data_IF_754889089915
#
_entry.id   IF_754889089915
#
_cell.length_a   1.000
_cell.length_b   1.000
_cell.length_c   1.000
_cell.angle_alpha   90.00
_cell.angle_beta   90.00
_cell.angle_gamma   90.00
#
_symmetry.space_group_name_H-M   'P 1'
#
loop_
_entity.id
_entity.type
_entity.pdbx_description
1 polymer ?
#
# COMPACT_ATOMS: atom_id res chain seq x y z
N UNK A 1 11.27 -15.75 18.50
CA UNK A 1 11.62 -15.70 16.70
C UNK A 1 10.15 -15.63 15.90
N UNK A 2 9.00 -16.92 16.57
CA UNK A 2 7.90 -16.26 15.75
C UNK A 2 7.20 -14.76 15.64
N UNK A 3 7.74 -13.67 16.76
CA UNK A 3 7.26 -12.94 16.74
C UNK A 3 8.32 -12.09 15.39
N UNK A 4 9.39 -12.22 15.08
CA UNK A 4 10.41 -11.73 14.18
C UNK A 4 9.89 -12.41 12.64
N UNK A 5 9.09 -13.35 12.70
CA UNK A 5 8.55 -14.15 11.51
C UNK A 5 7.26 -13.56 11.47
N UNK A 6 6.52 -13.62 11.89
CA UNK A 6 5.16 -12.54 12.01
C UNK A 6 5.41 -11.11 11.30
N UNK A 7 6.51 -10.64 11.75
CA UNK A 7 7.29 -8.94 11.39
C UNK A 7 7.24 -8.93 9.85
N UNK A 8 8.35 -10.45 9.49
CA UNK A 8 9.17 -10.35 8.28
C UNK A 8 7.62 -10.13 7.12
N UNK A 9 6.96 -11.40 7.60
CA UNK A 9 5.35 -11.60 6.81
C UNK A 9 4.39 -10.35 6.39
N UNK A 10 4.68 -9.63 7.34
CA UNK A 10 3.80 -8.63 7.28
C UNK A 10 4.58 -7.23 6.51
N UNK A 11 5.77 -6.91 6.33
CA UNK A 11 6.57 -6.28 6.04
C UNK A 11 6.52 -6.95 4.25
N UNK A 12 6.76 -7.78 3.81
CA UNK A 12 6.42 -8.60 2.05
C UNK A 12 5.23 -8.11 2.52
N UNK A 13 3.81 -8.25 3.14
CA UNK A 13 2.92 -7.67 2.32
C UNK A 13 2.71 -6.69 2.27
N UNK A 14 3.14 -5.35 2.65
CA UNK A 14 3.25 -3.97 2.33
C UNK A 14 4.30 -3.85 1.35
N UNK A 15 5.26 -4.96 1.05
CA UNK A 15 6.16 -4.65 -0.29
C UNK A 15 5.17 -4.85 -1.54
N UNK A 16 4.02 -5.96 -1.48
CA UNK A 16 3.13 -6.26 -2.47
C UNK A 16 1.63 -5.15 -2.55
N UNK A 17 1.38 -4.62 -1.23
CA UNK A 17 0.98 -3.63 -1.56
C UNK A 17 1.39 -1.99 -2.18
N UNK A 18 2.51 -1.71 -1.86
CA UNK A 18 3.56 -0.56 -2.77
C UNK A 18 3.12 -1.09 -4.25
N UNK A 19 3.78 -2.44 -4.71
CA UNK A 19 3.87 -2.85 -5.95
C UNK A 19 1.83 -2.79 -6.51
N UNK A 20 1.13 -3.34 -5.86
CA UNK A 20 0.03 -2.79 -6.18
C UNK A 20 -0.23 -1.12 -6.66
N UNK A 21 -0.60 -0.23 -5.96
CA UNK A 21 0.08 0.82 -5.61
C UNK A 21 0.93 1.41 -6.84
N UNK A 22 1.73 0.88 -7.19
CA UNK A 22 2.60 0.97 -8.45
C UNK A 22 1.98 1.29 -9.77
N UNK A 23 1.57 -0.20 -9.52
CA UNK A 23 0.91 -0.64 -11.04
C UNK A 23 -0.63 0.12 -10.89
N UNK A 24 -1.23 0.79 -9.96
CA UNK A 24 -2.71 1.47 -10.61
C UNK A 24 -2.25 2.85 -10.79
N UNK A 25 -0.81 3.83 -10.84
CA UNK A 25 -0.44 4.43 -11.44
C UNK A 25 -0.09 4.55 -13.02
N UNK A 26 0.33 2.97 -12.88
CA UNK A 26 1.19 2.95 -14.50
C UNK A 26 -0.19 2.52 -15.57
N UNK A 27 0.04 3.31 -16.64
CA UNK A 27 -1.36 3.69 -17.53
C UNK A 27 -1.18 2.62 -18.93
N UNK A 28 0.35 2.39 -18.97
CA UNK A 28 0.26 1.62 -19.97
C UNK A 28 0.73 0.26 -20.56
N UNK A 29 -0.29 -0.47 -19.43
CA UNK A 29 0.03 -1.98 -19.65
C UNK A 29 -1.19 -2.57 -19.84
N UNK A 30 -1.71 -2.92 -21.45
CA UNK A 30 -2.79 -2.68 -22.19
C UNK A 30 -4.07 -3.59 -20.67
N UNK A 31 -5.48 -3.36 -21.23
CA UNK A 31 -6.29 -2.93 -20.21
C UNK A 31 -6.73 -4.44 -19.42
N UNK A 32 -6.04 -5.80 -20.39
CA UNK A 32 -6.79 -6.72 -20.10
C UNK A 32 -5.46 -7.75 -19.24
N UNK A 33 -4.15 -7.25 -19.35
CA UNK A 33 -3.40 -7.78 -18.60
C UNK A 33 -2.71 -6.65 -16.89
N UNK A 34 -3.47 -5.58 -16.99
CA UNK A 34 -3.25 -4.97 -16.23
C UNK A 34 -4.03 -5.48 -14.95
N UNK A 35 -5.80 -5.90 -15.32
CA UNK A 35 -6.58 -6.81 -13.62
C UNK A 35 -5.79 -8.17 -13.41
N UNK A 36 -5.31 -8.61 -14.28
CA UNK A 36 -4.74 -9.93 -13.82
C UNK A 36 -3.54 -9.49 -12.98
N UNK A 37 -2.06 -8.85 -13.00
CA UNK A 37 -1.39 -8.37 -12.63
C UNK A 37 -1.97 -7.98 -11.22
N UNK A 38 -2.62 -7.00 -11.43
CA UNK A 38 -3.42 -6.66 -10.06
C UNK A 38 -3.94 -7.98 -9.14
N UNK A 39 -4.38 -8.72 -9.45
CA UNK A 39 -5.76 -9.85 -8.96
C UNK A 39 -4.83 -10.63 -8.18
N UNK A 40 -3.35 -10.94 -8.90
CA UNK A 40 -2.09 -11.87 -8.21
C UNK A 40 -1.61 -11.09 -7.46
N UNK A 41 -1.24 -10.00 -7.55
CA UNK A 41 -0.86 -9.42 -6.47
C UNK A 41 -1.11 -8.83 -5.41
N UNK A 42 -2.91 -8.54 -5.92
CA UNK A 42 -3.96 -8.72 -4.40
C UNK A 42 -3.82 -9.66 -3.26
N UNK A 43 -3.93 -10.68 -4.00
CA UNK A 43 -3.33 -12.79 -3.90
C UNK A 43 -2.55 -12.59 -2.93
N UNK A 44 -1.44 -12.44 -3.29
CA UNK A 44 -0.16 -12.75 -2.81
C UNK A 44 -0.01 -11.80 -1.02
N UNK A 45 -0.73 -10.41 -1.77
CA UNK A 45 -0.54 -9.61 -0.51
C UNK A 45 -0.84 -10.00 0.82
N UNK A 46 -2.60 -10.76 0.12
CA UNK A 46 -3.40 -11.31 1.05
C UNK A 46 -3.23 -12.40 1.63
N UNK A 47 -2.53 -13.29 1.21
CA UNK A 47 -1.75 -14.58 1.20
C UNK A 47 -0.90 -14.29 2.80
N UNK A 48 0.19 -13.64 2.07
CA UNK A 48 0.99 -12.89 3.12
C UNK A 48 1.04 -12.31 4.50
N UNK A 49 -0.17 -11.77 4.32
CA UNK A 49 -1.03 -10.97 5.12
C UNK A 49 -1.55 -12.34 6.31
N UNK A 50 -1.87 -12.86 5.79
CA UNK A 50 -2.62 -14.12 6.63
C UNK A 50 -1.54 -15.23 6.76
N UNK A 51 -0.14 -15.54 6.23
CA UNK A 51 0.36 -15.97 6.74
C UNK A 51 1.11 -15.36 8.40
N UNK A 52 1.40 -14.38 8.08
CA UNK A 52 2.15 -13.51 8.98
C UNK A 52 1.11 -13.05 10.17
N UNK A 53 -0.44 -13.34 10.41
CA UNK A 53 -1.45 -13.05 11.10
C UNK A 53 -1.55 -14.51 11.85
N UNK A 54 -1.49 -15.37 11.03
CA UNK A 54 -1.77 -16.70 11.33
C UNK A 54 -0.56 -17.33 12.74
N UNK A 55 0.86 -17.38 12.26
CA UNK A 55 2.12 -17.13 12.85
C UNK A 55 1.51 -16.06 13.78
N UNK A 56 1.23 -15.21 14.53
CA UNK A 56 0.61 -14.66 15.53
C UNK A 56 -0.49 -14.85 16.56
N UNK A 57 -1.11 -15.83 16.15
CA UNK A 57 -2.43 -16.57 16.40
C UNK A 57 -3.34 -15.75 15.95
N UNK A 58 -4.07 -14.63 15.25
CA UNK A 58 -4.68 -13.67 15.18
C UNK A 58 -5.42 -12.74 16.17
N UNK A 59 -4.69 -12.80 17.39
CA UNK A 59 -4.91 -12.22 18.70
C UNK A 59 -5.15 -10.28 18.93
N UNK A 60 -4.02 -10.04 17.70
CA UNK A 60 -4.36 -8.56 17.01
C UNK A 60 -4.39 -8.34 15.83
N UNK A 61 -5.17 -9.44 15.28
CA UNK A 61 -5.26 -8.90 13.83
C UNK A 61 -5.79 -7.50 12.86
N UNK A 62 -6.50 -7.13 13.82
CA UNK A 62 -6.93 -5.80 13.31
C UNK A 62 -5.92 -4.87 13.42
N UNK A 63 -5.01 -4.48 14.58
CA UNK A 63 -4.32 -3.68 14.94
C UNK A 63 -3.21 -3.60 14.41
N UNK A 64 -2.51 -4.88 13.75
CA UNK A 64 -2.03 -5.12 12.75
C UNK A 64 -2.08 -5.10 11.36
N UNK A 65 -2.91 -5.56 10.68
CA UNK A 65 -3.48 -5.15 9.58
C UNK A 65 -3.34 -3.46 9.65
N UNK A 66 -4.25 -2.76 10.40
CA UNK A 66 -4.02 -1.48 10.22
C UNK A 66 -3.21 -0.58 10.13
N UNK A 67 -1.98 -1.27 10.99
CA UNK A 67 -0.59 -0.42 11.02
C UNK A 67 -0.41 -0.79 9.65
N UNK A 68 -0.26 -1.83 9.00
CA UNK A 68 0.57 -2.13 7.97
C UNK A 68 0.13 -1.59 6.74
N UNK A 69 -1.31 -1.40 6.56
CA UNK A 69 -2.09 -0.63 5.71
C UNK A 69 -1.73 0.58 5.90
N UNK A 70 -1.49 1.46 6.44
CA UNK A 70 -1.57 3.08 7.11
C UNK A 70 -0.13 3.44 6.81
N UNK A 71 1.00 2.46 7.43
CA UNK A 71 2.49 2.30 6.74
C UNK A 71 2.61 2.62 5.34
N UNK A 72 1.68 1.54 4.81
CA UNK A 72 2.05 1.58 3.40
C UNK A 72 1.32 2.59 2.69
N UNK A 73 0.39 3.12 3.11
CA UNK A 73 -0.34 4.52 2.69
C UNK A 73 0.83 5.72 3.11
N UNK A 74 0.84 5.79 4.13
CA UNK A 74 2.05 6.78 4.17
C UNK A 74 3.33 6.90 3.39
N UNK A 75 4.16 5.37 3.20
CA UNK A 75 5.33 5.60 2.55
C UNK A 75 4.86 5.87 0.87
N UNK A 76 3.59 5.20 0.59
CA UNK A 76 3.10 5.52 -1.26
C UNK A 76 2.99 6.87 -1.03
N UNK A 77 2.52 7.89 -0.07
CA UNK A 77 1.95 9.55 -0.52
C UNK A 77 3.11 9.83 -0.48
N UNK A 78 4.32 9.72 0.51
CA UNK A 78 5.92 10.44 0.54
C UNK A 78 6.19 9.98 -0.88
N UNK A 79 6.15 8.86 -1.23
CA UNK A 79 7.34 8.46 -2.70
C UNK A 79 6.58 9.74 -3.76
N UNK A 80 4.98 9.24 -3.73
CA UNK A 80 4.18 10.32 -4.49
C UNK A 80 4.78 11.93 -4.39
N UNK A 81 4.69 12.06 -3.44
CA UNK A 81 5.36 13.58 -2.50
C UNK A 81 6.86 14.19 -3.19
N UNK A 82 7.22 13.17 -3.23
CA UNK A 82 9.21 12.89 -3.48
C UNK A 82 8.85 13.46 -5.36
N UNK A 83 8.18 11.95 -5.65
CA UNK A 83 8.12 11.97 -7.36
C UNK A 83 7.38 13.60 -8.26
N UNK A 84 6.28 14.10 -7.30
CA UNK A 84 5.95 15.37 -7.60
C UNK A 84 6.77 16.62 -7.17
N UNK A 85 8.14 16.30 -6.31
CA UNK A 85 8.70 17.61 -6.25
C UNK A 85 9.94 17.50 -7.46
N UNK A 86 10.22 15.90 -8.02
CA UNK A 86 11.35 15.80 -9.07
C UNK A 86 11.03 16.55 -10.41
N UNK A 87 9.39 15.67 -10.99
CA UNK A 87 9.23 16.17 -11.24
C UNK A 87 8.66 17.72 -11.47
N UNK A 88 8.83 19.08 -10.48
CA UNK A 88 9.04 20.40 -10.47
C UNK A 88 10.07 20.63 -10.64
N UNK A 89 11.46 19.54 -11.02
CA UNK A 89 12.65 19.95 -11.52
C UNK A 89 12.47 20.23 -13.12
N UNK A 90 13.09 21.46 -13.36
CA UNK A 90 13.51 21.00 -15.15
C UNK A 90 14.87 20.43 -15.51
N UNK A 91 15.89 19.77 -14.64
CA UNK A 91 16.85 19.43 -15.08
C UNK A 91 16.37 17.53 -14.55
N UNK A 92 15.36 17.24 -14.14
CA UNK A 92 15.28 16.03 -13.86
C UNK A 92 14.28 15.75 -14.85
N UNK A 93 13.17 16.33 -15.40
CA UNK A 93 12.61 16.34 -16.79
C UNK A 93 13.22 16.33 -17.98
N UNK A 94 14.54 16.91 -18.09
CA UNK A 94 15.55 16.77 -19.57
C UNK A 94 16.39 15.25 -19.28
N UNK A 95 16.38 14.86 -18.14
CA UNK A 95 17.17 13.15 -18.25
C UNK A 95 16.33 12.39 -18.53
N UNK A 96 14.33 12.37 -18.31
CA UNK A 96 13.82 11.42 -18.53
C UNK A 96 13.27 11.39 -20.08
N UNK A 97 12.98 10.04 -20.58
CA UNK A 97 12.22 10.00 -21.70
C UNK A 97 10.69 10.32 -21.18
N UNK A 98 10.57 10.88 -22.28
CA UNK A 98 8.61 11.91 -22.75
C UNK A 98 8.10 10.79 -22.03
N UNK A 99 7.95 9.66 -22.67
CA UNK A 99 7.14 8.07 -22.42
C UNK A 99 7.00 7.42 -20.71
N UNK A 100 8.21 8.13 -19.95
CA UNK A 100 7.87 7.81 -19.07
C UNK A 100 7.19 8.50 -18.18
N UNK A 101 6.96 9.95 -18.35
CA UNK A 101 6.01 10.51 -17.26
C UNK A 101 4.70 10.21 -18.10
N UNK A 102 4.76 10.01 -19.07
CA UNK A 102 3.04 9.51 -19.50
C UNK A 102 2.82 8.34 -18.79
N UNK A 103 3.83 7.49 -18.23
CA UNK A 103 3.14 6.16 -17.58
C UNK A 103 2.48 6.28 -16.52
N UNK A 104 2.72 8.02 -15.96
CA UNK A 104 2.14 7.94 -14.70
C UNK A 104 0.94 8.51 -14.63
N UNK A 105 0.52 9.04 -15.56
CA UNK A 105 -0.76 9.88 -15.88
C UNK A 105 -2.27 9.71 -15.22
N UNK A 106 -1.99 8.31 -14.90
CA UNK A 106 -3.68 7.86 -13.62
C UNK A 106 -3.37 8.32 -12.20
N UNK A 107 -2.63 9.56 -11.97
CA UNK A 107 -2.83 10.11 -10.71
C UNK A 107 -4.01 9.79 -9.42
N UNK A 108 -5.18 9.86 -10.50
CA UNK A 108 -6.40 9.60 -9.55
C UNK A 108 -6.66 8.47 -9.44
N UNK A 109 -6.15 7.47 -9.71
CA UNK A 109 -6.67 5.93 -9.91
C UNK A 109 -5.45 5.82 -8.49
N UNK A 110 -4.05 5.93 -8.49
CA UNK A 110 -3.26 6.05 -7.35
C UNK A 110 -3.50 6.56 -6.09
N UNK A 111 -4.16 7.95 -6.70
CA UNK A 111 -4.19 8.60 -5.23
C UNK A 111 -5.73 8.06 -4.67
N UNK A 112 -6.43 7.14 -5.35
CA UNK A 112 -7.65 6.53 -4.88
C UNK A 112 -8.00 5.38 -3.81
N UNK A 113 -6.75 4.70 -4.52
CA UNK A 113 -5.94 3.66 -4.07
C UNK A 113 -4.84 3.95 -2.56
N UNK A 114 -4.21 5.09 -2.29
CA UNK A 114 -3.54 5.39 -0.96
C UNK A 114 -4.77 5.49 -0.21
N UNK A 115 -5.95 6.48 -0.51
CA UNK A 115 -6.87 6.71 0.29
C UNK A 115 -7.53 6.37 1.23
N UNK A 116 -8.05 4.70 -0.09
CA UNK A 116 -8.52 3.73 0.72
C UNK A 116 -7.83 2.78 1.19
N UNK A 117 -6.04 2.59 0.98
CA UNK A 117 -5.33 1.83 2.42
C UNK A 117 -5.65 2.75 3.59
N UNK A 118 -5.31 4.01 3.23
CA UNK A 118 -5.30 5.21 4.73
C UNK A 118 -6.87 4.71 5.21
N UNK A 119 -7.72 5.03 4.85
CA UNK A 119 -8.98 4.70 5.06
C UNK A 119 -9.31 3.74 5.73
N UNK A 120 -8.91 2.59 4.91
CA UNK A 120 -9.37 1.16 5.76
C UNK A 120 -8.54 0.80 7.03
N UNK A 121 -7.19 1.34 6.71
CA UNK A 121 -5.97 1.10 7.48
C UNK A 121 -6.73 2.34 9.13
N UNK A 122 -7.09 2.88 8.96
CA UNK A 122 -7.07 3.83 9.86
C UNK A 122 -8.56 3.57 10.62
N UNK A 123 -9.15 3.02 9.94
CA UNK A 123 -10.50 1.89 10.62
C UNK A 123 -10.42 1.20 11.01
N UNK A 124 -9.64 0.07 10.30
CA UNK A 124 -9.25 -0.98 11.51
C UNK A 124 -8.41 -0.88 12.94
N UNK A 125 -7.51 0.36 12.85
CA UNK A 125 -7.20 0.77 14.21
C UNK A 125 -8.05 1.23 15.32
N UNK A 126 -8.93 2.24 14.30
CA UNK A 126 -9.89 2.79 15.15
C UNK A 126 -10.67 1.57 16.33
N UNK A 127 -11.65 0.23 15.30
CA UNK A 127 -11.83 -0.53 15.33
C UNK A 127 -11.20 -1.95 16.58
N UNK A 128 -9.66 -1.82 16.79
CA UNK A 128 -8.74 -2.51 17.23
C UNK A 128 -8.58 -1.62 18.20
N UNK A 129 -9.16 -0.73 18.97
CA UNK A 129 -9.23 0.18 19.78
C UNK A 129 -10.43 -0.52 20.39
N UNK A 130 -10.35 -1.04 21.65
CA UNK A 130 -11.65 -1.14 22.78
C UNK A 130 -11.75 0.22 23.50
N UNK A 131 -13.16 0.59 23.34
CA UNK A 131 -13.48 1.58 23.31
C UNK A 131 -13.21 1.76 25.13
N UNK A 132 -12.71 2.69 25.99
CA UNK A 132 -12.58 2.18 27.29
C UNK A 132 -13.33 3.72 27.93
N UNK A 133 -14.17 4.44 26.64
CA UNK A 133 -14.78 5.48 27.31
C UNK A 133 -16.23 5.34 27.87
N UNK A 134 -16.78 4.36 28.42
CA UNK A 134 -18.14 4.02 29.08
C UNK A 134 -18.59 3.61 30.51
N UNK A 135 -17.24 3.92 30.99
CA UNK A 135 -17.59 4.04 32.42
C UNK A 135 -16.16 5.64 33.23
N UNK A 136 -16.61 6.49 32.98
CA UNK A 136 -16.43 7.67 33.72
C UNK A 136 -17.86 8.44 34.54
#
# INVERSE_FOLDING_TARGET
MRKLFSVVFKFFAGMFLYLITFLAFAKNIGSDGRWGMLAIFMGLAVAAMLAGLAVSGFAYWRRDTGIVLVSTAAFNAFLVLTMACLFSSDEFLKMLPPESAAMFNSYWTGGAVILGLAVLGGWLLKSATPRSDSLA
#
